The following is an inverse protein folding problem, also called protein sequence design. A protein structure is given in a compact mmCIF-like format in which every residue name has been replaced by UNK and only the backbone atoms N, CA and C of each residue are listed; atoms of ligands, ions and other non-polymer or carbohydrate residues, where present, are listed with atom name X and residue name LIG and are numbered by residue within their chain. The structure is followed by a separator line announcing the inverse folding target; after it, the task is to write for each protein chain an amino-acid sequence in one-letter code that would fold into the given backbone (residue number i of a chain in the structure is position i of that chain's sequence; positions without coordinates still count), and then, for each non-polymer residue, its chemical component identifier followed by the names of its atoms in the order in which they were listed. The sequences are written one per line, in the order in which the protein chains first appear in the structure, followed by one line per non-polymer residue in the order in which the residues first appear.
data_IF_170555457558
#
_entry.id   IF_170555457558
#
_cell.length_a   1.000
_cell.length_b   1.000
_cell.length_c   1.000
_cell.angle_alpha   90.00
_cell.angle_beta   90.00
_cell.angle_gamma   90.00
#
_symmetry.space_group_name_H-M   'P 1'
#
loop_
_entity.id
_entity.type
_entity.pdbx_description
1 polymer ?
#
# COMPACT_ATOMS: atom_id res chain seq x y z
N UNK A 1 -6.51 -12.55 -3.77
CA UNK A 1 -5.08 -12.04 -4.65
C UNK A 1 -5.79 -10.72 -5.21
N UNK A 2 -4.59 -9.78 -5.44
CA UNK A 2 -4.76 -8.80 -6.02
C UNK A 2 -4.59 -8.55 -7.51
N UNK A 3 -5.44 -8.27 -8.23
CA UNK A 3 -5.39 -7.87 -9.81
C UNK A 3 -5.96 -6.11 -9.65
N UNK A 4 -5.94 -5.84 -11.28
CA UNK A 4 -6.61 -4.76 -11.79
C UNK A 4 -7.71 -5.06 -12.93
N UNK A 5 -8.92 -4.31 -11.78
CA UNK A 5 -10.15 -4.85 -12.73
C UNK A 5 -10.87 -3.48 -13.55
N UNK A 6 -10.94 -3.74 -14.65
CA UNK A 6 -11.21 -3.25 -16.34
C UNK A 6 -13.25 -2.92 -15.60
N UNK A 7 -12.90 -1.43 -15.39
CA UNK A 7 -14.44 -1.22 -15.18
C UNK A 7 -15.06 -1.38 -16.66
N UNK A 8 -16.79 -0.77 -16.78
CA UNK A 8 -17.21 -1.01 -18.34
C UNK A 8 -16.92 1.01 -18.83
N UNK A 9 -16.16 1.70 -18.02
CA UNK A 9 -15.94 2.74 -18.81
C UNK A 9 -14.31 2.63 -19.18
N UNK A 10 -13.41 1.35 -19.09
CA UNK A 10 -12.49 1.51 -19.66
C UNK A 10 -11.38 1.78 -18.52
N UNK A 11 -11.33 2.37 -17.20
CA UNK A 11 -10.78 2.20 -16.22
C UNK A 11 -9.67 1.36 -15.84
N UNK A 12 -8.87 1.41 -15.39
CA UNK A 12 -8.10 -0.17 -14.29
C UNK A 12 -7.90 0.29 -13.42
N UNK A 13 -8.66 -0.20 -11.95
CA UNK A 13 -8.78 -0.04 -10.95
C UNK A 13 -8.26 -1.49 -10.25
N UNK A 14 -7.52 -0.61 -9.32
CA UNK A 14 -6.56 -2.36 -8.35
C UNK A 14 -7.75 -2.64 -6.91
N UNK A 15 -7.97 -4.16 -7.25
CA UNK A 15 -8.69 -4.99 -6.41
C UNK A 15 -8.48 -5.86 -5.87
N UNK A 16 -8.32 -6.21 -4.52
CA UNK A 16 -8.47 -7.20 -3.65
C UNK A 16 -9.61 -8.50 -3.84
N UNK A 17 -9.73 -9.37 -4.48
CA UNK A 17 -10.34 -10.35 -4.04
C UNK A 17 -10.17 -11.71 -3.30
N UNK A 18 -11.52 -12.03 -2.63
CA UNK A 18 -10.80 -12.96 -2.20
C UNK A 18 -12.13 -14.18 -2.04
N UNK A 19 -12.04 -15.52 -2.47
CA UNK A 19 -12.72 -16.29 -2.77
C UNK A 19 -12.48 -17.64 -2.07
N UNK A 20 -13.95 -18.13 -1.97
CA UNK A 20 -14.19 -19.21 -1.64
C UNK A 20 -15.28 -20.42 -1.91
N UNK A 21 -14.88 -21.64 -2.27
CA UNK A 21 -15.77 -22.56 -2.58
C UNK A 21 -16.79 -22.84 -1.68
N UNK A 22 -18.23 -22.55 -2.09
CA UNK A 22 -19.08 -23.12 -1.26
C UNK A 22 -19.46 -24.50 -1.83
N UNK A 23 -19.71 -25.26 -1.22
CA UNK A 23 -19.94 -26.83 -1.35
C UNK A 23 -21.29 -27.15 -0.38
N UNK A 24 -22.33 -28.51 -0.55
CA UNK A 24 -23.14 -29.19 0.14
C UNK A 24 -22.99 -29.71 1.48
N UNK A 25 -23.91 -30.26 2.12
CA UNK A 25 -23.47 -31.02 3.00
C UNK A 25 -22.37 -32.40 2.49
N UNK A 26 -22.26 -33.01 1.64
CA UNK A 26 -21.83 -33.88 0.76
C UNK A 26 -20.92 -33.78 0.87
N UNK A 27 -20.26 -32.42 0.86
CA UNK A 27 -19.14 -31.57 0.13
C UNK A 27 -18.91 -31.35 -0.86
N UNK A 28 -19.69 -31.31 -1.84
CA UNK A 28 -19.82 -31.34 -3.19
C UNK A 28 -19.82 -29.87 -3.35
N UNK A 29 -19.05 -29.50 -4.57
CA UNK A 29 -18.91 -28.33 -5.30
C UNK A 29 -20.79 -27.10 -5.54
N UNK A 30 -20.85 -26.50 -5.05
CA UNK A 30 -22.24 -26.20 -5.36
C UNK A 30 -22.03 -24.39 -5.80
N UNK A 31 -20.91 -23.72 -5.60
CA UNK A 31 -20.28 -22.56 -6.41
C UNK A 31 -19.00 -21.92 -5.81
N UNK A 32 -18.78 -20.64 -5.68
CA UNK A 32 -18.10 -19.74 -5.45
C UNK A 32 -18.91 -17.90 -4.69
N UNK A 33 -18.64 -18.14 -3.49
CA UNK A 33 -18.19 -17.04 -3.06
C UNK A 33 -17.15 -16.04 -3.29
N UNK A 34 -17.58 -14.44 -3.59
CA UNK A 34 -15.99 -13.62 -3.84
C UNK A 34 -16.71 -11.87 -3.00
N UNK A 35 -15.36 -12.00 -2.64
CA UNK A 35 -15.49 -10.17 -2.59
C UNK A 35 -14.35 -9.47 -2.91
N UNK A 36 -14.45 -8.38 -3.83
CA UNK A 36 -14.22 -7.29 -4.12
C UNK A 36 -13.67 -6.59 -3.44
N UNK A 37 -12.36 -6.11 -2.82
CA UNK A 37 -11.94 -4.70 -2.14
C UNK A 37 -11.25 -3.93 -3.34
N UNK A 38 -12.00 -2.04 -3.43
CA UNK A 38 -11.44 -2.32 -4.30
C UNK A 38 -10.33 -0.76 -3.10
N UNK A 39 -9.40 -0.71 -3.89
CA UNK A 39 -7.87 -0.33 -2.96
C UNK A 39 -7.53 1.23 -3.38
N UNK A 40 -8.18 1.95 -4.21
CA UNK A 40 -7.96 2.85 -4.92
C UNK A 40 -7.56 4.10 -4.48
N UNK A 41 -8.92 4.34 -3.27
CA UNK A 41 -8.80 5.31 -1.85
C UNK A 41 -7.15 5.10 -0.90
N UNK A 42 -6.88 3.57 -0.86
CA UNK A 42 -5.50 3.46 0.08
C UNK A 42 -4.71 3.74 -0.59
N UNK A 43 -4.63 3.46 -2.12
CA UNK A 43 -3.62 3.72 -2.65
C UNK A 43 -2.79 5.06 -3.22
N UNK A 44 -4.20 6.02 -3.27
CA UNK A 44 -3.96 7.39 -3.43
C UNK A 44 -3.31 8.47 -2.02
N UNK A 45 -4.25 7.96 -0.78
CA UNK A 45 -3.69 8.04 0.69
C UNK A 45 -2.17 7.74 0.81
N UNK A 46 -1.49 6.90 0.49
CA UNK A 46 -0.39 6.06 0.92
C UNK A 46 0.41 7.22 -0.01
N UNK A 47 0.20 7.09 -1.84
CA UNK A 47 1.07 8.31 -2.79
C UNK A 47 1.14 9.39 -2.39
N UNK A 48 -0.24 9.93 -1.95
CA UNK A 48 0.17 11.74 -0.94
C UNK A 48 0.62 11.53 -0.17
N UNK A 49 0.82 10.71 1.03
CA UNK A 49 1.49 10.72 2.07
C UNK A 49 3.06 10.92 1.53
N UNK A 50 3.31 10.07 1.12
CA UNK A 50 4.55 9.71 0.29
C UNK A 50 5.05 10.81 -0.20
N UNK A 51 4.26 11.42 -1.03
CA UNK A 51 4.99 12.61 -1.78
C UNK A 51 5.22 14.06 -1.22
N UNK A 52 3.78 13.87 0.39
CA UNK A 52 4.26 15.31 1.23
C UNK A 52 5.93 14.98 1.92
N UNK A 53 5.84 13.70 2.15
CA UNK A 53 7.38 13.25 2.86
C UNK A 53 8.48 13.14 2.71
N UNK A 54 8.60 12.78 0.79
CA UNK A 54 9.29 12.93 0.10
C UNK A 54 9.93 14.10 -0.34
N UNK A 55 8.85 15.29 -0.52
CA UNK A 55 9.02 16.57 -1.22
C UNK A 55 8.76 17.52 -0.38
N UNK A 56 8.82 16.87 0.97
CA UNK A 56 8.92 18.25 1.98
C UNK A 56 10.40 18.72 2.21
N UNK A 57 10.64 19.68 2.71
CA UNK A 57 11.79 20.77 3.10
C UNK A 57 12.25 20.87 4.16
N UNK A 58 11.65 20.08 5.12
CA UNK A 58 11.64 19.71 6.30
C UNK A 58 12.18 18.16 6.40
N UNK A 59 13.14 17.88 7.49
CA UNK A 59 13.97 16.70 7.88
C UNK A 59 12.57 15.56 8.29
N UNK A 60 12.10 14.96 7.76
CA UNK A 60 11.08 13.72 8.65
C UNK A 60 11.75 12.69 8.65
N UNK A 61 11.55 12.20 10.26
CA UNK A 61 12.40 10.73 10.75
C UNK A 61 11.52 10.33 11.70
N UNK A 62 11.30 8.36 11.19
CA UNK A 62 10.65 7.69 12.05
C UNK A 62 11.92 7.13 13.01
N UNK A 63 11.75 6.97 14.57
CA UNK A 63 12.53 6.10 14.96
C UNK A 63 11.38 5.17 16.13
N UNK A 64 12.65 4.16 16.13
CA UNK A 64 12.06 3.41 17.31
C UNK A 64 11.97 3.32 18.81
N UNK A 65 11.88 2.71 19.48
CA UNK A 65 11.76 2.98 20.92
C UNK A 65 13.02 2.89 21.61
N UNK A 66 13.96 2.21 20.80
CA UNK A 66 15.24 2.65 20.89
C UNK A 66 15.97 3.62 20.66
N UNK A 67 15.75 3.99 19.74
CA UNK A 67 15.94 5.77 18.77
C UNK A 67 16.53 5.13 17.85
N UNK A 68 16.75 3.75 16.90
CA UNK A 68 17.17 3.87 15.79
C UNK A 68 16.51 4.04 14.51
N UNK A 69 16.78 4.64 13.54
CA UNK A 69 16.12 5.42 12.87
C UNK A 69 15.49 4.29 11.90
N UNK A 70 14.47 4.37 11.42
CA UNK A 70 13.51 3.28 10.63
C UNK A 70 13.24 3.86 9.39
N UNK A 71 12.93 5.40 9.19
CA UNK A 71 12.79 6.13 8.07
C UNK A 71 14.07 7.27 8.32
N UNK A 72 14.20 8.07 7.10
CA UNK A 72 14.45 9.30 6.84
C UNK A 72 14.06 9.95 5.49
N UNK A 73 13.72 11.23 5.35
CA UNK A 73 13.64 11.45 4.30
C UNK A 73 14.34 11.95 3.62
N UNK A 74 14.28 11.73 2.17
CA UNK A 74 15.79 12.34 1.07
C UNK A 74 16.18 13.28 1.55
N UNK A 75 15.66 15.00 2.19
CA UNK A 75 15.69 16.06 2.17
C UNK A 75 17.20 15.77 3.47
N UNK A 76 17.32 15.15 4.15
CA UNK A 76 18.16 14.76 5.19
C UNK A 76 19.60 15.12 4.79
N UNK A 77 19.93 14.49 3.05
CA UNK A 77 21.06 15.15 2.27
C UNK A 77 21.69 16.34 1.90
N UNK A 78 20.98 17.07 1.59
CA UNK A 78 20.58 18.52 1.28
C UNK A 78 21.25 19.17 2.29
N UNK A 79 20.46 19.34 3.25
CA UNK A 79 20.79 19.93 4.70
C UNK A 79 21.62 19.42 5.92
N UNK A 80 21.93 18.36 5.70
CA UNK A 80 22.99 17.51 6.81
C UNK A 80 24.11 17.20 6.30
N UNK A 81 24.25 16.52 4.78
CA UNK A 81 25.14 16.21 4.15
C UNK A 81 25.36 14.81 4.19
N UNK A 82 24.41 14.06 4.28
CA UNK A 82 24.49 12.34 4.59
C UNK A 82 23.68 11.23 3.63
N UNK A 83 23.49 10.55 3.89
CA UNK A 83 22.68 10.20 3.14
C UNK A 83 21.47 8.74 3.88
N UNK A 84 20.43 8.87 4.00
CA UNK A 84 19.56 8.19 5.06
C UNK A 84 19.97 7.09 5.42
N UNK A 85 20.71 6.18 4.33
CA UNK A 85 20.66 4.50 4.50
C UNK A 85 22.03 4.49 5.39
N UNK A 86 23.22 5.71 5.31
CA UNK A 86 24.46 5.90 6.27
C UNK A 86 24.01 5.65 7.66
N UNK A 87 23.01 5.52 8.17
CA UNK A 87 22.50 5.90 9.59
C UNK A 87 21.70 4.47 10.23
#
# INVERSE_FOLDING_TARGET
MKANLLTADGDHLPHEFRGARLTDEDGEPTGVIGVGRDLTDRQQQERRFQTLVEKSNDIISVVDASGQFQYQSPTVKPILGYDPDET
#
